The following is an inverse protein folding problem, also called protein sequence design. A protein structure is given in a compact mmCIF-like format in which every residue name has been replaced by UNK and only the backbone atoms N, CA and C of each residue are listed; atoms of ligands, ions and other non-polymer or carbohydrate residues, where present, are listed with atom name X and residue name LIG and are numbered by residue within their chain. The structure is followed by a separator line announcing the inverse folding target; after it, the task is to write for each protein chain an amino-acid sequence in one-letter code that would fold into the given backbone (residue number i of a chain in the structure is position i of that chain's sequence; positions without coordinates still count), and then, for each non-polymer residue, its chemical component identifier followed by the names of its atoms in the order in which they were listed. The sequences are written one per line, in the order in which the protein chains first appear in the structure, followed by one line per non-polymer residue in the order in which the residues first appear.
data_IF_644698365812
#
_entry.id   IF_644698365812
#
_cell.length_a   1.000
_cell.length_b   1.000
_cell.length_c   1.000
_cell.angle_alpha   90.00
_cell.angle_beta   90.00
_cell.angle_gamma   90.00
#
_symmetry.space_group_name_H-M   'P 1'
#
loop_
_entity.id
_entity.type
_entity.pdbx_description
1 polymer ?
#
# COMPACT_ATOMS: atom_id res chain seq x y z
N UNK A 1 12.27 3.26 21.76
CA UNK A 1 13.06 2.99 20.43
C UNK A 1 13.11 2.41 19.23
N UNK A 2 13.40 1.02 19.82
CA UNK A 2 13.88 0.17 19.13
C UNK A 2 12.95 -0.81 18.66
N UNK A 3 11.31 -0.37 19.66
CA UNK A 3 10.15 -1.06 19.14
C UNK A 3 9.52 -0.61 17.89
N UNK A 4 9.99 0.84 17.82
CA UNK A 4 9.47 1.09 16.27
C UNK A 4 10.24 0.92 15.02
N UNK A 5 11.80 0.29 15.20
CA UNK A 5 12.74 -0.24 14.58
C UNK A 5 12.08 -1.33 13.82
N UNK A 6 11.83 -2.07 14.52
CA UNK A 6 11.14 -3.79 14.79
C UNK A 6 9.96 -3.83 13.96
N UNK A 7 9.04 -2.63 14.77
CA UNK A 7 7.67 -2.59 13.84
C UNK A 7 7.97 -2.14 12.24
N UNK A 8 8.78 -1.58 11.66
CA UNK A 8 8.90 -0.61 10.44
C UNK A 8 9.38 -2.04 9.67
N UNK A 9 10.74 -2.69 10.06
CA UNK A 9 10.90 -3.51 9.60
C UNK A 9 10.36 -5.10 8.97
N UNK A 10 9.58 -4.92 10.68
CA UNK A 10 8.59 -6.57 10.55
C UNK A 10 7.22 -6.11 9.25
N UNK A 11 6.97 -4.55 9.15
CA UNK A 11 5.90 -4.15 8.38
C UNK A 11 6.60 -4.51 6.77
N UNK A 12 7.75 -3.75 6.62
CA UNK A 12 8.50 -3.75 5.58
C UNK A 12 8.48 -5.41 5.21
N UNK A 13 8.97 -6.35 6.33
CA UNK A 13 9.08 -7.55 5.41
C UNK A 13 7.95 -8.19 4.96
N UNK A 14 6.93 -8.03 5.31
CA UNK A 14 5.21 -8.68 4.95
C UNK A 14 4.68 -7.60 3.96
N UNK A 15 4.60 -6.34 3.74
CA UNK A 15 3.56 -5.49 3.06
C UNK A 15 4.78 -5.68 1.88
N UNK A 16 5.92 -5.14 1.76
CA UNK A 16 6.68 -4.78 0.75
C UNK A 16 7.01 -5.94 -0.30
N UNK A 17 7.14 -7.00 -0.05
CA UNK A 17 7.32 -8.26 -0.69
C UNK A 17 6.30 -8.46 -1.80
N UNK A 18 5.09 -8.68 -0.79
CA UNK A 18 3.51 -8.57 -1.23
C UNK A 18 3.01 -7.89 -2.04
N UNK A 19 3.14 -6.12 -2.05
CA UNK A 19 2.68 -5.29 -3.01
C UNK A 19 3.37 -5.39 -4.15
N UNK A 20 4.59 -5.58 -4.02
CA UNK A 20 5.65 -5.82 -5.38
C UNK A 20 5.43 -6.73 -6.33
N UNK A 21 5.13 -8.04 -5.72
CA UNK A 21 4.52 -9.39 -6.12
C UNK A 21 3.47 -9.16 -6.75
N UNK A 22 2.63 -8.55 -6.23
CA UNK A 22 0.74 -7.86 -6.85
C UNK A 22 1.54 -6.59 -7.95
N UNK A 23 2.22 -5.53 -7.71
CA UNK A 23 2.58 -4.86 -8.76
C UNK A 23 3.27 -5.21 -9.71
N UNK A 24 4.25 -6.13 -9.81
CA UNK A 24 5.07 -6.91 -10.95
C UNK A 24 4.02 -7.93 -11.66
N UNK A 25 2.86 -8.26 -11.45
CA UNK A 25 1.72 -9.13 -11.43
C UNK A 25 2.55 -11.03 -11.48
N UNK A 26 3.42 -11.04 -10.35
CA UNK A 26 4.20 -12.20 -10.05
C UNK A 26 3.94 -13.44 -9.26
N UNK A 27 2.12 -13.09 -9.22
CA UNK A 27 1.30 -14.11 -8.67
C UNK A 27 0.97 -15.20 -9.12
N UNK A 28 0.83 -16.29 -8.37
CA UNK A 28 0.55 -17.84 -8.78
C UNK A 28 -0.92 -17.56 -9.42
N UNK A 29 -1.09 -18.22 -10.52
CA UNK A 29 -2.47 -18.28 -11.28
C UNK A 29 -3.69 -18.65 -10.33
N UNK A 30 -3.71 -19.32 -9.63
CA UNK A 30 -4.70 -19.48 -8.47
C UNK A 30 -5.19 -18.42 -8.05
N UNK A 31 -4.24 -17.59 -7.03
CA UNK A 31 -4.86 -16.73 -6.75
C UNK A 31 -4.77 -15.42 -7.36
N UNK A 32 -4.54 -15.23 -8.58
CA UNK A 32 -5.15 -14.37 -9.88
C UNK A 32 -6.34 -14.14 -9.82
N UNK A 33 -7.13 -14.90 -9.73
CA UNK A 33 -8.46 -15.12 -10.31
C UNK A 33 -8.95 -14.88 -9.00
N UNK A 34 -8.60 -14.52 -7.58
CA UNK A 34 -9.08 -14.01 -6.37
C UNK A 34 -9.22 -12.42 -6.43
N UNK A 35 -7.73 -12.09 -6.65
CA UNK A 35 -7.08 -10.80 -6.61
C UNK A 35 -7.58 -9.71 -7.87
N UNK A 36 -8.07 -10.40 -8.92
CA UNK A 36 -8.44 -9.76 -9.87
C UNK A 36 -9.00 -8.52 -9.39
N UNK A 37 -8.75 -6.72 -9.72
CA UNK A 37 -7.69 -7.06 -10.48
C UNK A 37 -6.04 -6.64 -10.01
N UNK A 38 -5.44 -7.58 -10.06
CA UNK A 38 -4.36 -7.50 -9.35
C UNK A 38 -3.28 -6.59 -9.40
N UNK A 39 -2.81 -5.78 -10.26
CA UNK A 39 -1.85 -4.84 -10.36
C UNK A 39 -2.37 -3.75 -9.24
N UNK A 40 -3.15 -2.92 -9.38
CA UNK A 40 -4.14 -1.75 -8.76
C UNK A 40 -3.63 -1.89 -7.62
N UNK A 41 -4.39 -3.44 -7.11
CA UNK A 41 -4.60 -3.65 -5.30
C UNK A 41 -2.81 -3.63 -5.03
N UNK A 42 -1.40 -4.07 -5.99
CA UNK A 42 -0.73 -4.39 -5.66
C UNK A 42 -0.29 -2.44 -5.31
N UNK A 43 -0.44 -1.68 -6.23
CA UNK A 43 -0.11 -0.18 -5.89
C UNK A 43 -0.31 0.39 -5.06
N UNK A 44 -2.03 0.22 -4.53
CA UNK A 44 -2.55 0.86 -3.49
C UNK A 44 -2.20 0.20 -2.23
N UNK A 45 -1.11 -1.04 -2.00
CA UNK A 45 -0.77 -1.76 -1.43
C UNK A 45 0.81 -1.25 -1.03
N UNK A 46 1.41 -0.97 -1.93
CA UNK A 46 2.80 0.18 -1.71
C UNK A 46 2.45 0.86 -1.34
N UNK A 47 0.91 2.32 -1.97
CA UNK A 47 1.14 3.44 -1.51
C UNK A 47 0.83 3.52 0.81
N UNK A 48 -0.09 2.41 0.54
CA UNK A 48 -0.19 2.45 1.88
C UNK A 48 1.10 2.17 2.90
N UNK A 49 1.94 1.44 2.51
CA UNK A 49 3.04 0.35 2.74
C UNK A 49 4.19 1.75 2.91
N UNK A 50 4.16 2.86 1.70
CA UNK A 50 5.09 4.22 1.48
C UNK A 50 4.51 5.01 3.12
N UNK A 51 3.45 5.01 3.36
CA UNK A 51 3.30 5.63 4.54
C UNK A 51 3.99 5.49 5.99
N UNK A 52 4.32 4.30 6.17
CA UNK A 52 4.91 3.68 7.66
C UNK A 52 6.29 4.29 7.64
N UNK A 53 7.53 4.11 6.20
CA UNK A 53 8.62 4.84 6.37
C UNK A 53 8.64 6.15 6.19
N UNK A 54 8.02 6.86 5.27
CA UNK A 54 7.55 8.51 5.42
C UNK A 54 7.29 9.33 6.52
N UNK A 55 6.55 8.41 7.49
CA UNK A 55 6.16 8.86 8.27
C UNK A 55 7.30 8.35 9.79
N UNK A 56 7.61 7.21 9.55
CA UNK A 56 8.33 6.50 11.17
C UNK A 56 9.86 7.18 10.47
N UNK A 57 10.52 7.57 9.72
CA UNK A 57 12.01 7.24 9.45
C UNK A 57 11.96 8.74 10.22
N UNK A 58 11.70 9.99 9.71
CA UNK A 58 11.94 11.19 10.05
C UNK A 58 11.89 11.57 11.94
N UNK A 59 11.10 10.59 12.04
CA UNK A 59 10.79 10.53 13.66
C UNK A 59 12.03 10.05 14.45
N UNK A 60 12.84 8.56 13.41
CA UNK A 60 13.37 7.92 14.40
C UNK A 60 14.79 9.04 14.01
N UNK A 61 15.07 9.51 13.11
CA UNK A 61 16.50 10.51 13.09
C UNK A 61 16.28 11.84 13.59
N UNK A 62 15.11 11.44 14.76
CA UNK A 62 14.91 13.29 15.42
C UNK A 62 15.07 14.20 14.29
N UNK A 63 14.76 14.10 13.20
CA UNK A 63 14.74 15.41 12.11
C UNK A 63 13.43 16.38 12.77
N UNK A 64 13.76 17.42 12.90
CA UNK A 64 13.26 18.89 12.68
C UNK A 64 12.00 18.97 12.87
N UNK A 65 10.50 19.20 13.73
CA UNK A 65 9.58 19.12 13.32
C UNK A 65 9.12 19.73 12.36
N UNK A 66 9.03 20.19 11.52
CA UNK A 66 8.82 20.61 10.25
C UNK A 66 8.90 19.65 9.17
N UNK A 67 9.62 18.90 8.95
CA UNK A 67 10.41 17.81 8.56
C UNK A 67 9.43 16.72 8.92
N UNK A 68 9.18 16.46 10.03
CA UNK A 68 8.41 15.40 10.74
C UNK A 68 6.79 15.25 10.20
N UNK A 69 6.59 16.94 10.11
CA UNK A 69 5.15 17.23 10.15
C UNK A 69 5.00 16.93 8.50
N UNK A 70 6.19 17.54 7.86
CA UNK A 70 6.20 17.32 6.50
C UNK A 70 5.88 16.32 5.61
N UNK A 71 6.35 15.35 6.58
CA UNK A 71 6.65 13.87 6.22
C UNK A 71 5.18 13.01 6.61
N UNK A 72 4.74 13.82 7.54
CA UNK A 72 3.36 13.25 8.29
C UNK A 72 2.17 13.67 6.96
N UNK A 73 2.64 14.85 6.51
CA UNK A 73 1.21 14.97 5.55
C UNK A 73 1.77 14.32 4.16
N UNK A 74 2.71 14.24 4.05
CA UNK A 74 2.87 12.94 2.47
C UNK A 74 2.64 11.82 2.91
N UNK A 75 2.75 11.41 3.90
CA UNK A 75 2.32 9.92 4.77
C UNK A 75 0.57 9.83 4.53
N UNK A 76 0.03 10.86 4.94
CA UNK A 76 -1.78 11.38 4.92
C UNK A 76 -2.17 10.95 3.13
N UNK A 77 -1.13 11.85 2.35
CA UNK A 77 -1.95 11.76 1.18
C UNK A 77 -1.04 10.52 0.40
N UNK A 78 -0.19 9.97 1.01
CA UNK A 78 -0.40 8.45 0.08
C UNK A 78 -1.28 7.34 0.67
N UNK A 79 -1.72 7.54 2.06
CA UNK A 79 -2.48 6.61 2.53
C UNK A 79 -4.21 7.00 1.75
N UNK A 80 -4.05 8.32 1.56
CA UNK A 80 -5.52 8.36 0.79
C UNK A 80 -5.97 7.73 -0.69
N UNK A 81 -4.28 8.22 -1.28
CA UNK A 81 -4.36 7.86 -2.63
C UNK A 81 -3.92 6.23 -2.71
N UNK A 82 -3.92 5.42 -1.94
CA UNK A 82 -3.82 4.43 -2.02
C UNK A 82 -5.14 3.51 -1.78
N UNK A 83 -6.00 4.15 -0.66
CA UNK A 83 -7.66 4.06 -0.46
C UNK A 83 -8.38 4.52 -1.78
N UNK A 84 -8.10 5.36 -2.92
CA UNK A 84 -8.62 6.03 -3.50
C UNK A 84 -8.57 4.64 -5.03
N UNK A 85 -6.83 4.23 -4.72
CA UNK A 85 -6.82 3.32 -5.93
C UNK A 85 -7.85 1.88 -5.49
N UNK A 86 -7.68 1.59 -4.51
CA UNK A 86 -8.29 0.35 -3.79
C UNK A 86 -9.67 0.30 -4.13
N UNK A 87 -10.39 1.54 -3.86
CA UNK A 87 -12.17 2.06 -4.16
C UNK A 87 -12.14 1.81 -5.34
N UNK A 88 -11.33 2.17 -6.38
CA UNK A 88 -11.18 2.52 -7.80
C UNK A 88 -11.49 0.55 -8.33
N UNK A 89 -10.37 -0.23 -7.90
CA UNK A 89 -10.12 -1.27 -8.34
C UNK A 89 -11.25 -2.09 -7.71
N UNK A 90 -11.81 -2.14 -6.66
CA UNK A 90 -13.11 -2.86 -6.10
C UNK A 90 -14.38 -2.31 -6.97
N UNK A 91 -14.40 -1.27 -6.91
CA UNK A 91 -15.74 -0.37 -7.93
C UNK A 91 -16.00 -1.18 -9.46
N UNK A 92 -14.66 -0.71 -10.34
CA UNK A 92 -14.36 -1.75 -11.41
C UNK A 92 -14.80 -2.91 -11.71
N UNK A 93 -14.30 -3.94 -10.27
CA UNK A 93 -14.95 -5.12 -10.53
C UNK A 93 -16.48 -5.52 -9.86
N UNK A 94 -16.85 -4.93 -9.31
CA UNK A 94 -18.10 -4.64 -9.59
C UNK A 94 -18.81 -4.55 -10.53
N UNK A 95 -18.49 -3.12 -11.04
CA UNK A 95 -19.39 -3.56 -12.55
C UNK A 95 -19.20 -4.00 -13.79
N UNK A 96 -18.05 -5.22 -13.39
CA UNK A 96 -17.69 -5.92 -14.38
C UNK A 96 -18.64 -7.03 -14.77
N UNK A 97 -18.50 -7.56 -12.88
CA UNK A 97 -19.86 -8.65 -12.37
C UNK A 97 -21.52 -8.22 -12.71
N UNK A 98 -21.77 -6.93 -12.54
CA UNK A 98 -23.14 -6.88 -13.48
C UNK A 98 -23.15 -6.91 -14.43
N UNK A 99 -21.93 -6.69 -15.20
CA UNK A 99 -22.30 -6.19 -16.98
C UNK A 99 -22.45 -7.99 -18.07
N UNK A 100 -22.15 -9.09 -17.06
CA UNK A 100 -21.67 -10.38 -17.50
C UNK A 100 -23.32 -10.81 -16.84
N UNK A 101 -24.35 -10.69 -17.96
CA UNK A 101 -25.41 -11.10 -17.73
C UNK A 101 -25.21 -13.26 -17.76
N UNK A 102 -25.65 -13.85 -16.75
CA UNK A 102 -25.60 -15.12 -17.18
C UNK A 102 -26.00 -15.79 -18.47
#
# INVERSE_FOLDING_TARGET
MTWQWIGLIAFSLTLLPAGLAMAADRIPRRLRAKLTPVRPRGWALLLIYATAPVNAVPRLADAAPGITLACTAAGGALAVAGCLLLGFATHRRQRQAVATPR
#
